data_IF_282549911463
#
_entry.id   IF_282549911463
#
_cell.length_a   1.000
_cell.length_b   1.000
_cell.length_c   1.000
_cell.angle_alpha   90.00
_cell.angle_beta   90.00
_cell.angle_gamma   90.00
#
_symmetry.space_group_name_H-M   'P 1'
#
loop_
_entity.id
_entity.type
_entity.pdbx_description
1 polymer ?
#
# COMPACT_ATOMS: atom_id res chain seq x y z
N UNK A 1 -6.45 0.08 -17.78
CA UNK A 1 -6.41 1.94 -17.44
C UNK A 1 -6.94 2.81 -18.20
N UNK A 2 -7.07 4.16 -17.97
CA UNK A 2 -7.84 4.72 -19.14
C UNK A 2 -6.93 5.83 -19.60
N UNK A 3 -6.65 6.25 -20.92
CA UNK A 3 -5.55 7.07 -21.15
C UNK A 3 -5.80 8.54 -21.02
N UNK A 4 -5.93 8.99 -19.51
CA UNK A 4 -6.25 10.48 -18.49
C UNK A 4 -5.22 11.48 -19.33
N UNK A 5 -4.27 11.35 -19.97
CA UNK A 5 -2.67 12.24 -19.74
C UNK A 5 -2.92 12.20 -20.93
N UNK A 6 -3.36 13.61 -21.50
CA UNK A 6 -3.30 13.95 -23.15
C UNK A 6 -2.87 12.49 -24.12
N UNK A 7 -3.64 11.35 -23.63
CA UNK A 7 -4.11 10.04 -24.42
C UNK A 7 -3.08 8.93 -23.87
N UNK A 8 -1.90 9.30 -23.05
CA UNK A 8 -2.08 8.19 -22.26
C UNK A 8 -1.93 7.55 -20.96
N UNK A 9 -2.07 6.63 -20.86
CA UNK A 9 -2.02 6.12 -19.40
C UNK A 9 -1.11 5.92 -18.09
N UNK A 10 -1.69 6.15 -17.22
CA UNK A 10 -0.73 6.73 -16.08
C UNK A 10 0.53 5.52 -16.19
N UNK A 11 0.62 4.65 -16.50
CA UNK A 11 1.39 3.64 -16.95
C UNK A 11 2.24 3.41 -18.02
N UNK A 12 1.86 3.94 -18.73
CA UNK A 12 2.66 4.70 -20.26
C UNK A 12 3.20 5.78 -19.65
N UNK A 13 2.71 6.96 -19.03
CA UNK A 13 3.95 7.93 -18.86
C UNK A 13 4.74 7.52 -17.78
N UNK A 14 4.88 6.55 -16.49
CA UNK A 14 6.12 6.31 -16.06
C UNK A 14 7.02 5.27 -16.70
N UNK A 15 6.81 4.53 -17.38
CA UNK A 15 7.35 3.73 -18.55
C UNK A 15 7.68 4.14 -19.72
N UNK A 16 7.94 5.60 -20.13
CA UNK A 16 8.15 6.72 -21.05
C UNK A 16 9.48 7.35 -19.94
N UNK A 17 8.99 7.85 -19.19
CA UNK A 17 9.59 8.47 -18.36
C UNK A 17 11.21 7.82 -17.53
N UNK A 18 10.92 6.12 -17.13
CA UNK A 18 11.80 5.22 -17.11
C UNK A 18 12.83 5.02 -17.78
N UNK A 19 11.93 5.23 -19.45
CA UNK A 19 13.04 4.67 -20.71
C UNK A 19 13.71 5.84 -20.86
N UNK A 20 13.21 7.10 -20.70
CA UNK A 20 13.91 8.30 -21.12
C UNK A 20 15.14 8.02 -20.08
N UNK A 21 15.39 7.83 -18.90
CA UNK A 21 16.02 7.81 -17.62
C UNK A 21 16.99 6.90 -18.43
N UNK A 22 16.60 5.96 -18.60
CA UNK A 22 17.61 4.40 -18.96
C UNK A 22 18.41 5.39 -20.11
N UNK A 23 17.68 5.46 -21.05
CA UNK A 23 18.64 6.13 -22.24
C UNK A 23 19.08 7.08 -22.34
N UNK A 24 18.98 8.45 -21.39
CA UNK A 24 19.95 9.18 -21.07
C UNK A 24 21.34 9.03 -20.32
N UNK A 25 20.73 8.03 -19.32
CA UNK A 25 22.06 8.01 -17.90
C UNK A 25 22.92 6.62 -18.49
N UNK A 26 22.32 5.79 -19.72
CA UNK A 26 22.87 4.81 -19.89
C UNK A 26 24.64 4.39 -19.39
N UNK A 27 25.26 4.84 -19.84
CA UNK A 27 26.62 4.96 -19.62
C UNK A 27 26.83 4.75 -18.28
N UNK A 28 26.27 4.98 -16.92
CA UNK A 28 26.53 5.46 -15.62
C UNK A 28 25.58 3.99 -15.28
N UNK A 29 24.59 3.38 -15.54
CA UNK A 29 23.64 2.34 -15.19
C UNK A 29 24.76 1.24 -15.14
N UNK A 30 24.44 0.38 -13.56
CA UNK A 30 25.59 -1.12 -13.29
C UNK A 30 26.80 -0.35 -12.79
N UNK A 31 27.24 1.22 -13.13
CA UNK A 31 28.49 1.33 -12.17
C UNK A 31 28.05 2.43 -11.16
N UNK A 32 27.66 3.65 -11.80
CA UNK A 32 27.46 5.10 -10.95
C UNK A 32 26.35 5.10 -10.32
N UNK A 33 25.11 4.25 -11.57
CA UNK A 33 23.82 4.27 -10.98
C UNK A 33 23.60 2.71 -10.99
N UNK A 34 23.87 2.43 -9.17
CA UNK A 34 23.88 1.04 -9.04
C UNK A 34 22.51 0.34 -8.42
N UNK A 35 21.83 0.94 -8.21
CA UNK A 35 19.78 1.30 -7.77
C UNK A 35 19.22 1.96 -8.33
N UNK A 36 18.15 1.73 -8.80
CA UNK A 36 17.17 2.18 -9.41
C UNK A 36 15.34 1.74 -8.39
N UNK A 37 15.12 2.83 -7.32
CA UNK A 37 14.02 2.80 -6.67
C UNK A 37 13.06 3.59 -7.81
N UNK A 38 11.96 1.85 -7.43
CA UNK A 38 10.70 2.37 -8.34
C UNK A 38 9.64 3.14 -7.49
N UNK A 39 9.17 4.05 -7.58
CA UNK A 39 8.08 4.74 -6.64
C UNK A 39 6.96 4.07 -6.72
N UNK A 40 6.36 3.61 -6.04
CA UNK A 40 4.81 3.38 -5.92
C UNK A 40 3.41 3.79 -5.63
N UNK A 41 3.89 5.21 -5.39
CA UNK A 41 2.71 5.88 -4.42
C UNK A 41 3.38 7.03 -3.79
N UNK A 42 2.66 7.56 -2.62
CA UNK A 42 3.35 8.81 -1.97
C UNK A 42 4.04 8.66 -0.99
N UNK A 43 5.37 9.56 -1.05
CA UNK A 43 6.61 9.84 -1.04
C UNK A 43 7.38 8.15 -1.54
N UNK A 44 7.03 8.11 -2.49
CA UNK A 44 7.64 6.72 -3.33
C UNK A 44 7.06 5.40 -3.15
N UNK A 45 6.57 5.09 -1.53
CA UNK A 45 6.17 3.52 -1.34
C UNK A 45 5.15 3.05 -1.63
N UNK A 46 4.91 2.06 -2.01
CA UNK A 46 3.64 0.99 -1.91
C UNK A 46 2.84 1.02 -1.06
N UNK A 47 1.70 2.16 -1.19
CA UNK A 47 0.70 2.36 0.04
C UNK A 47 -0.20 3.20 -1.04
N UNK A 48 -1.48 3.45 -0.07
CA UNK A 48 -2.47 4.57 0.04
C UNK A 48 -1.83 5.64 0.83
N UNK A 49 -2.44 6.92 0.59
CA UNK A 49 -2.21 8.12 1.18
C UNK A 49 -2.73 8.16 2.03
N UNK A 50 -3.37 7.03 3.45
CA UNK A 50 -4.48 6.98 4.79
C UNK A 50 -4.61 7.57 5.85
N UNK A 51 -2.73 8.30 5.69
CA UNK A 51 -2.44 9.36 6.83
C UNK A 51 -1.71 10.50 6.57
N UNK A 52 -2.40 11.47 5.44
CA UNK A 52 -2.46 12.73 5.50
C UNK A 52 -1.81 14.08 6.41
N UNK A 53 -0.38 14.01 6.52
CA UNK A 53 0.06 15.00 7.76
C UNK A 53 -0.58 16.76 7.75
N UNK A 54 -0.80 16.60 6.10
CA UNK A 54 -0.88 17.95 5.34
C UNK A 54 -2.27 18.62 5.95
N UNK A 55 -1.71 20.11 6.26
CA UNK A 55 -2.95 20.54 7.39
C UNK A 55 -3.77 20.06 8.46
N UNK A 56 -3.05 19.18 9.14
CA UNK A 56 -3.25 18.47 10.48
C UNK A 56 -4.95 17.69 9.82
N UNK A 57 -4.96 17.33 8.80
CA UNK A 57 -5.65 16.10 8.27
C UNK A 57 -5.88 14.74 9.54
N UNK A 58 -5.03 14.36 9.21
CA UNK A 58 -4.65 13.13 10.10
C UNK A 58 -3.04 13.46 10.93
N UNK A 59 -3.25 13.00 12.40
CA UNK A 59 -2.05 12.91 13.60
C UNK A 59 -1.68 11.56 14.21
N UNK A 60 -0.41 11.48 14.09
CA UNK A 60 -0.19 10.43 14.82
C UNK A 60 -0.71 10.00 16.06
N UNK A 61 -1.53 8.90 16.81
CA UNK A 61 -1.16 7.85 16.02
C UNK A 61 -2.54 7.49 15.81
N UNK A 62 -3.13 8.02 14.75
CA UNK A 62 -4.73 7.58 14.32
C UNK A 62 -5.02 6.53 13.39
N UNK A 63 -5.98 5.87 13.33
CA UNK A 63 -5.94 5.18 12.66
C UNK A 63 -6.18 5.26 11.07
N UNK A 64 -6.22 6.50 10.40
CA UNK A 64 -6.39 7.03 9.13
C UNK A 64 -7.52 6.66 8.39
N UNK A 65 -7.44 6.85 7.22
CA UNK A 65 -8.87 6.50 6.49
C UNK A 65 -8.48 5.84 4.87
N UNK A 66 -9.25 4.69 4.78
CA UNK A 66 -9.17 4.19 3.44
C UNK A 66 -9.62 5.05 2.26
N UNK A 67 -8.65 4.94 1.39
CA UNK A 67 -8.29 5.83 -0.08
C UNK A 67 -8.52 5.25 -1.15
N UNK A 68 -10.46 4.82 -1.48
CA UNK A 68 -10.70 4.28 -2.46
C UNK A 68 -12.05 4.62 -2.85
N UNK A 69 -11.92 5.90 -2.76
CA UNK A 69 -13.56 6.50 -2.95
C UNK A 69 -13.56 7.19 -4.44
N UNK A 70 -12.27 7.68 -5.29
CA UNK A 70 -12.58 7.86 -6.55
C UNK A 70 -13.62 6.77 -7.30
N UNK A 71 -14.13 7.27 -7.93
CA UNK A 71 -14.85 7.03 -9.72
C UNK A 71 -14.36 5.78 -10.05
N UNK A 72 -13.17 5.90 -10.13
CA UNK A 72 -12.67 4.31 -10.66
C UNK A 72 -12.40 3.37 -9.75
N UNK A 73 -12.08 3.61 -8.77
CA UNK A 73 -11.76 2.17 -7.29
C UNK A 73 -13.38 1.82 -7.40
N UNK A 74 -14.32 2.98 -7.19
CA UNK A 74 -16.15 2.60 -6.53
C UNK A 74 -16.43 1.78 -7.87
N UNK A 75 -16.20 1.67 -8.86
CA UNK A 75 -16.37 1.16 -10.43
C UNK A 75 -16.30 -0.39 -10.04
N UNK A 76 -14.74 -0.24 -9.81
CA UNK A 76 -13.74 -1.78 -9.90
C UNK A 76 -14.16 -2.26 -8.54
N UNK A 77 -14.87 -1.71 -7.01
CA UNK A 77 -15.63 -2.36 -6.46
C UNK A 77 -16.79 -3.13 -6.41
N UNK A 78 -17.72 -2.40 -7.27
CA UNK A 78 -18.85 -2.67 -7.73
C UNK A 78 -18.72 -3.98 -8.68
N UNK A 79 -17.95 -3.92 -9.31
CA UNK A 79 -17.42 -4.70 -10.47
C UNK A 79 -17.55 -6.76 -9.55
N UNK A 80 -16.32 -6.13 -8.35
CA UNK A 80 -15.90 -7.54 -7.78
C UNK A 80 -16.76 -7.61 -7.04
N UNK A 81 -17.79 -7.15 -6.40
CA UNK A 81 -19.11 -7.17 -5.51
C UNK A 81 -20.09 -8.23 -6.47
N UNK A 82 -20.22 -7.52 -7.61
CA UNK A 82 -21.62 -8.01 -8.84
C UNK A 82 -20.89 -9.50 -8.93
N UNK A 83 -19.52 -9.84 -9.33
CA UNK A 83 -18.88 -10.53 -9.65
C UNK A 83 -19.14 -12.02 -8.23
N UNK A 84 -19.49 -11.28 -7.76
CA UNK A 84 -19.40 -12.34 -6.16
C UNK A 84 -21.08 -12.39 -5.79
N UNK A 85 -21.52 -12.08 -6.31
CA UNK A 85 -23.13 -12.05 -6.37
C UNK A 85 -23.49 -11.66 -4.65
N UNK A 86 -22.89 -10.31 -4.66
CA UNK A 86 -23.11 -9.16 -3.49
C UNK A 86 -22.97 -7.70 -3.66
N UNK A 87 -24.21 -7.86 -4.34
CA UNK A 87 -24.01 -6.18 -5.36
C UNK A 87 -24.15 -4.98 -3.79
N UNK A 88 -24.69 -5.86 -2.86
CA UNK A 88 -24.93 -4.56 -1.93
C UNK A 88 -23.45 -4.42 -1.39
N UNK A 89 -22.31 -4.86 -0.99
CA UNK A 89 -21.20 -4.68 -0.79
C UNK A 89 -20.18 -3.87 -2.12
N UNK A 90 -20.82 -3.55 -3.25
CA UNK A 90 -20.27 -2.66 -4.06
C UNK A 90 -20.43 -1.15 -3.88
N UNK A 91 -21.54 -0.67 -2.88
CA UNK A 91 -21.93 0.58 -2.87
C UNK A 91 -21.07 1.78 -2.18
N UNK A 92 -19.86 1.02 -1.97
CA UNK A 92 -18.92 1.54 -1.12
C UNK A 92 -17.74 1.13 0.26
N UNK A 93 -16.82 1.58 0.75
CA UNK A 93 -16.03 1.32 1.61
C UNK A 93 -16.90 1.07 2.87
N UNK A 94 -15.95 0.76 3.71
CA UNK A 94 -16.84 0.64 5.22
C UNK A 94 -17.05 1.62 6.01
N UNK A 95 -18.63 1.57 6.07
CA UNK A 95 -19.45 2.95 6.50
C UNK A 95 -19.08 3.22 7.90
N UNK A 96 -19.07 1.92 9.00
CA UNK A 96 -18.28 2.10 10.14
C UNK A 96 -16.69 2.19 10.49
N UNK A 97 -15.94 2.43 9.42
CA UNK A 97 -15.00 2.83 10.00
C UNK A 97 -14.05 4.10 10.30
N UNK A 98 -14.71 4.53 10.82
CA UNK A 98 -15.03 6.04 11.43
C UNK A 98 -13.74 6.99 10.22
N UNK A 99 -12.93 7.61 10.98
CA UNK A 99 -11.96 8.94 10.63
C UNK A 99 -10.72 8.62 10.78
N UNK A 100 -9.68 9.64 10.12
CA UNK A 100 -8.24 9.62 10.16
C UNK A 100 -7.88 9.66 11.84
N UNK A 101 -8.40 10.33 12.58
CA UNK A 101 -7.93 10.58 14.26
C UNK A 101 -8.07 9.70 15.59
N UNK A 102 -9.08 8.67 14.59
CA UNK A 102 -9.66 8.06 15.74
C UNK A 102 -8.79 6.71 16.18
N UNK A 103 -9.24 5.85 17.23
CA UNK A 103 -8.13 5.26 17.53
C UNK A 103 -9.39 3.37 17.08
N UNK A 104 -8.61 2.20 17.42
CA UNK A 104 -9.74 1.32 16.58
C UNK A 104 -10.53 1.18 17.32
N UNK A 105 -10.97 0.80 18.61
CA UNK A 105 -12.10 0.92 19.55
C UNK A 105 -13.24 2.01 19.33
N UNK A 106 -12.76 3.37 19.06
CA UNK A 106 -13.82 3.92 18.44
C UNK A 106 -14.60 4.09 17.63
N UNK A 107 -14.16 2.79 16.38
CA UNK A 107 -15.33 2.66 15.38
C UNK A 107 -15.67 0.66 15.55
N UNK A 108 -16.52 0.59 14.62
CA UNK A 108 -17.67 -0.07 14.26
C UNK A 108 -16.34 -1.27 13.86
N UNK A 109 -15.76 -0.75 12.56
CA UNK A 109 -14.87 -2.05 12.30
C UNK A 109 -13.52 -1.89 12.58
N UNK A 110 -13.24 -1.60 13.18
CA UNK A 110 -11.61 -1.76 13.43
C UNK A 110 -11.15 -2.49 14.71
N UNK A 111 -12.56 -2.09 15.94
CA UNK A 111 -12.48 -2.78 17.14
C UNK A 111 -12.10 -4.31 17.29
N UNK A 112 -11.56 -4.92 18.19
CA UNK A 112 -11.21 -5.85 18.62
C UNK A 112 -11.89 -6.99 18.02
N UNK A 113 -13.31 -7.13 18.30
CA UNK A 113 -14.76 -7.81 17.57
C UNK A 113 -15.06 -7.07 16.31
N UNK A 114 -14.87 -5.90 15.30
CA UNK A 114 -15.12 -5.41 14.61
C UNK A 114 -15.45 -6.03 13.67
N UNK A 115 -16.50 -5.52 12.41
CA UNK A 115 -16.58 -5.83 11.29
C UNK A 115 -15.45 -6.29 9.87
N UNK A 116 -14.17 -5.63 10.51
CA UNK A 116 -12.84 -6.24 9.56
C UNK A 116 -12.98 -7.28 9.20
N UNK A 117 -13.02 -8.27 10.61
CA UNK A 117 -13.27 -9.84 10.76
C UNK A 117 -14.35 -10.77 10.13
N UNK A 118 -15.36 -9.64 9.66
CA UNK A 118 -16.51 -10.45 9.05
C UNK A 118 -16.32 -10.47 7.65
N UNK A 119 -17.42 -11.14 7.28
CA UNK A 119 -16.88 -11.65 5.68
C UNK A 119 -17.04 -10.48 4.67
N UNK A 120 -17.92 -9.61 4.83
CA UNK A 120 -17.73 -8.66 4.60
C UNK A 120 -16.03 -7.78 4.46
N UNK A 121 -16.06 -7.74 5.34
CA UNK A 121 -14.55 -6.90 5.87
C UNK A 121 -13.18 -7.74 5.09
N UNK A 122 -13.68 -9.24 5.11
CA UNK A 122 -12.61 -9.88 4.42
C UNK A 122 -12.63 -9.54 3.04
N UNK A 123 -13.59 -9.57 2.35
CA UNK A 123 -14.02 -9.37 1.00
C UNK A 123 -13.31 -8.35 0.35
N UNK A 124 -13.79 -7.15 1.62
CA UNK A 124 -13.35 -5.60 1.08
C UNK A 124 -11.91 -5.52 1.16
N UNK A 125 -11.49 -5.87 2.37
CA UNK A 125 -9.79 -5.90 2.79
C UNK A 125 -8.86 -6.66 1.39
N UNK A 126 -9.32 -7.95 1.09
CA UNK A 126 -8.92 -8.62 0.00
C UNK A 126 -8.26 -8.06 -1.21
N UNK A 127 -9.95 -7.42 -2.04
CA UNK A 127 -9.93 -6.53 -2.96
C UNK A 127 -9.11 -5.22 -2.57
N UNK A 128 -9.15 -4.19 -1.70
CA UNK A 128 -8.46 -3.07 -1.67
C UNK A 128 -6.75 -3.39 -1.48
N UNK A 129 -6.64 -4.66 -0.41
CA UNK A 129 -4.60 -4.82 -0.75
C UNK A 129 -4.50 -5.28 -2.00
N UNK A 130 -5.89 -5.93 -2.60
CA UNK A 130 -5.04 -6.85 -3.92
C UNK A 130 -5.63 -5.32 -4.80
N UNK A 131 -5.59 -4.56 -5.03
CA UNK A 131 -5.57 -3.46 -5.84
C UNK A 131 -4.33 -2.74 -6.11
N UNK A 132 -3.47 -2.80 -4.33
CA UNK A 132 -2.21 -2.22 -4.49
C UNK A 132 -0.96 -3.45 -4.70
N UNK A 133 -1.35 -4.39 -4.51
CA UNK A 133 -0.58 -5.54 -5.32
C UNK A 133 -0.90 -5.62 -7.02
N UNK A 134 -1.73 -5.48 -7.34
CA UNK A 134 -1.99 -5.12 -8.75
C UNK A 134 -0.96 -4.04 -9.55
N UNK A 135 -1.02 -2.90 -8.84
CA UNK A 135 -1.12 -1.43 -8.71
C UNK A 135 1.04 -1.92 -9.16
N UNK A 136 1.55 -2.53 -8.08
CA UNK A 136 2.89 -2.44 -8.14
C UNK A 136 3.64 -3.71 -8.52
N UNK A 137 2.88 -5.00 -8.94
CA UNK A 137 3.15 -5.56 -10.02
C UNK A 137 3.20 -5.34 -11.56
N UNK A 138 2.27 -4.33 -11.82
CA UNK A 138 2.29 -3.52 -13.21
C UNK A 138 3.48 -2.39 -13.42
N UNK A 139 3.77 -1.72 -12.24
CA UNK A 139 4.81 -0.59 -11.90
C UNK A 139 5.51 -1.50 -12.22
N UNK A 140 6.17 -2.65 -11.44
CA UNK A 140 7.49 -3.60 -11.21
C UNK A 140 7.63 -3.85 -12.77
N UNK A 141 6.85 -4.87 -13.53
CA UNK A 141 7.20 -5.09 -14.12
C UNK A 141 7.55 -4.47 -15.54
N UNK A 142 6.86 -2.92 -15.32
CA UNK A 142 7.83 -2.33 -16.50
C UNK A 142 8.91 -1.78 -16.26
N UNK A 143 9.27 -1.64 -14.97
CA UNK A 143 10.60 -1.39 -14.52
C UNK A 143 11.86 -2.68 -14.77
N UNK A 144 11.65 -3.67 -14.49
CA UNK A 144 11.85 -5.05 -14.90
C UNK A 144 12.49 -4.51 -16.40
N UNK A 145 11.65 -4.58 -17.57
CA UNK A 145 11.62 -4.39 -18.79
C UNK A 145 12.48 -3.72 -19.17
N UNK A 146 12.64 -2.59 -18.54
CA UNK A 146 13.52 -1.63 -19.25
C UNK A 146 14.89 -1.24 -18.61
N UNK A 147 14.56 -2.01 -17.31
CA UNK A 147 16.27 -2.06 -16.61
C UNK A 147 16.99 -3.14 -16.82
N UNK A 148 16.32 -4.45 -16.54
CA UNK A 148 16.97 -5.72 -17.18
C UNK A 148 18.21 -5.51 -17.69
N UNK A 149 19.13 -6.11 -17.63
CA UNK A 149 20.82 -6.34 -18.33
C UNK A 149 21.47 -5.09 -18.43
N UNK A 150 20.95 -3.93 -17.16
CA UNK A 150 21.70 -2.79 -17.30
C UNK A 150 23.01 -2.61 -16.18
N UNK A 151 22.60 -3.72 -15.65
CA UNK A 151 23.22 -4.02 -13.95
C UNK A 151 22.97 -3.20 -13.26
N UNK A 152 22.05 -2.45 -13.14
CA UNK A 152 21.45 -1.70 -12.09
C UNK A 152 20.54 -2.49 -10.95
N UNK A 153 20.66 -2.97 -9.61
CA UNK A 153 19.39 -3.67 -9.24
C UNK A 153 17.74 -2.17 -9.55
N UNK A 154 16.84 -2.84 -9.27
CA UNK A 154 15.63 -2.60 -9.29
C UNK A 154 15.07 -2.68 -7.39
N UNK A 155 15.01 -0.93 -6.89
CA UNK A 155 14.05 -1.85 -5.57
C UNK A 155 12.95 -1.07 -5.38
N UNK A 156 12.24 -1.45 -4.72
CA UNK A 156 10.42 -1.06 -4.01
C UNK A 156 10.40 -0.35 -2.78
N UNK A 157 10.27 0.66 -2.38
CA UNK A 157 9.75 0.99 -0.78
C UNK A 157 8.72 0.28 -0.25
N UNK A 158 8.44 0.09 0.72
CA UNK A 158 7.29 -0.51 1.38
C UNK A 158 7.43 0.45 3.16
N UNK A 159 6.39 1.00 3.51
CA UNK A 159 6.13 1.70 4.96
C UNK A 159 5.88 0.86 5.71
N UNK A 160 6.56 1.25 6.75
CA UNK A 160 6.84 0.82 8.09
C UNK A 160 5.81 1.49 9.00
N UNK A 161 4.32 0.67 9.59
CA UNK A 161 3.11 1.21 9.75
C UNK A 161 3.43 0.53 11.01
N UNK A 162 3.65 0.84 11.81
CA UNK A 162 3.93 0.53 13.35
C UNK A 162 3.01 1.03 14.41
N UNK A 163 2.28 1.74 14.38
CA UNK A 163 1.07 1.78 15.23
C UNK A 163 0.06 1.34 15.23
N UNK A 164 -0.68 0.88 16.33
CA UNK A 164 -1.75 0.22 16.23
C UNK A 164 -1.25 -1.28 15.94
N UNK A 165 -0.16 -1.15 15.40
CA UNK A 165 0.26 -3.06 15.04
C UNK A 165 -0.35 -4.56 16.22
N UNK A 166 -0.38 -3.79 17.72
CA UNK A 166 -0.74 -4.74 18.42
C UNK A 166 -1.64 -4.91 18.85
N UNK A 167 -2.68 -4.28 18.23
CA UNK A 167 -4.15 -4.35 18.07
C UNK A 167 -4.87 -5.32 17.41
N UNK A 168 -5.80 -6.33 17.31
CA UNK A 168 -6.33 -7.39 16.17
C UNK A 168 -6.10 -6.88 14.58
N UNK A 169 -6.84 -5.87 14.86
CA UNK A 169 -7.16 -5.36 13.88
C UNK A 169 -6.05 -4.87 12.53
N UNK A 170 -4.90 -3.80 13.09
CA UNK A 170 -3.91 -3.38 12.40
C UNK A 170 -4.68 -2.53 12.00
N UNK A 171 -5.26 -1.51 12.42
CA UNK A 171 -6.16 -0.98 11.88
C UNK A 171 -5.09 0.26 10.46
N UNK A 172 -4.22 0.68 11.08
CA UNK A 172 -3.27 1.98 10.16
C UNK A 172 -3.01 1.01 9.01
N UNK A 173 -2.23 0.03 9.38
CA UNK A 173 -1.72 -1.38 8.11
C UNK A 173 -2.78 -1.23 7.48
N UNK A 174 -3.95 -1.32 7.42
CA UNK A 174 -5.32 -2.09 6.94
C UNK A 174 -5.68 -0.43 5.54
N UNK A 175 -5.83 0.61 6.52
CA UNK A 175 -6.09 1.89 5.56
C UNK A 175 -4.86 2.35 4.76
N UNK A 176 -4.09 1.75 5.20
CA UNK A 176 -3.13 2.11 4.26
C UNK A 176 -2.62 0.48 3.14
N UNK A 177 -3.61 -0.32 2.57
CA UNK A 177 -3.30 -1.20 1.92
C UNK A 177 -2.73 -2.49 2.40
N UNK A 178 -2.07 -2.41 3.53
CA UNK A 178 -1.61 -3.54 3.99
C UNK A 178 -2.49 -4.74 4.68
N UNK A 179 -3.17 -5.36 4.33
CA UNK A 179 -3.94 -6.21 4.89
C UNK A 179 -3.35 -7.09 6.24
N UNK A 180 -2.89 -6.80 6.87
CA UNK A 180 -1.54 -7.47 7.55
C UNK A 180 -3.06 -7.60 9.02
N UNK A 181 -3.01 -8.93 9.67
CA UNK A 181 -3.62 -8.74 11.39
C UNK A 181 -2.75 -9.33 11.66
N UNK A 182 -3.83 -10.07 13.13
CA UNK A 182 -3.08 -11.13 13.93
C UNK A 182 -2.91 -12.58 13.79
N UNK A 183 -3.65 -12.77 12.44
CA UNK A 183 -4.34 -13.81 12.33
C UNK A 183 -3.59 -14.27 10.30
N UNK A 184 -3.16 -12.91 10.09
CA UNK A 184 -2.75 -13.12 8.87
C UNK A 184 -1.55 -12.12 8.12
N UNK A 185 -0.52 -12.72 6.98
CA UNK A 185 0.78 -12.27 7.19
C UNK A 185 0.45 -11.10 5.72
N UNK A 186 0.18 -9.34 5.81
CA UNK A 186 0.00 -8.65 4.74
C UNK A 186 0.89 -8.58 3.62
N UNK A 187 2.32 -9.00 4.45
CA UNK A 187 3.45 -8.17 4.04
C UNK A 187 3.98 -9.50 2.60
N UNK A 188 3.67 -10.77 3.27
CA UNK A 188 4.15 -11.79 2.74
C UNK A 188 3.79 -12.00 0.86
N UNK A 189 2.76 -11.47 0.76
CA UNK A 189 1.89 -11.37 -0.87
C UNK A 189 2.84 -10.16 -1.75
N UNK A 190 3.60 -9.06 -0.73
CA UNK A 190 3.77 -7.83 -0.83
C UNK A 190 5.27 -8.55 -1.76
N UNK A 191 6.04 -9.28 -0.78
CA UNK A 191 7.52 -9.68 -0.90
C UNK A 191 7.60 -11.12 -2.10
N UNK A 192 6.34 -11.61 -2.21
CA UNK A 192 6.20 -12.14 -3.55
C UNK A 192 6.23 -11.86 -4.22
N UNK A 193 5.37 -10.55 -4.82
CA UNK A 193 5.19 -9.71 -5.45
C UNK A 193 6.35 -8.80 -6.21
N UNK A 194 7.57 -8.57 -5.46
CA UNK A 194 8.38 -8.18 -5.21
C UNK A 194 9.91 -9.15 -6.13
N UNK A 195 9.63 -10.80 -5.56
CA UNK A 195 10.12 -10.98 -5.83
C UNK A 195 10.60 -11.47 -7.16
N UNK A 196 8.79 -11.86 -7.55
CA UNK A 196 8.66 -12.09 -8.99
C UNK A 196 9.29 -11.48 -10.07
N UNK A 197 9.49 -10.08 -9.78
CA UNK A 197 10.11 -9.03 -10.56
C UNK A 197 11.65 -8.85 -10.44
N UNK A 198 12.64 -9.61 -9.32
CA UNK A 198 13.79 -9.07 -9.00
C UNK A 198 14.10 -7.98 -8.05
N UNK A 199 12.99 -7.36 -7.61
CA UNK A 199 13.52 -6.22 -7.20
C UNK A 199 13.68 -6.53 -5.34
N UNK A 200 14.52 -5.63 -4.66
CA UNK A 200 15.10 -5.71 -3.57
C UNK A 200 13.91 -4.80 -2.59
N UNK A 201 13.63 -5.18 -1.48
CA UNK A 201 12.51 -4.81 -0.72
C UNK A 201 12.88 -3.95 0.16
N UNK A 202 13.20 -2.43 -0.06
CA UNK A 202 13.42 -1.30 0.87
C UNK A 202 12.24 -0.76 2.12
N UNK A 203 12.44 -1.49 3.08
CA UNK A 203 11.40 -1.34 4.46
C UNK A 203 11.98 -0.29 5.26
N UNK A 204 11.14 0.61 5.71
CA UNK A 204 11.79 1.89 6.79
C UNK A 204 10.94 1.66 8.16
N UNK A 205 11.37 2.08 9.08
CA UNK A 205 11.57 1.55 11.22
C UNK A 205 12.34 0.98 11.21
N UNK A 206 13.63 0.79 10.54
CA UNK A 206 14.92 -0.17 11.18
C UNK A 206 14.76 -0.11 12.41
N UNK A 207 15.10 1.79 12.68
CA UNK A 207 15.87 2.49 13.89
C UNK A 207 14.96 2.23 15.05
N UNK A 208 13.61 2.08 15.25
CA UNK A 208 12.70 2.36 15.98
C UNK A 208 12.68 0.99 16.95
N UNK A 209 12.40 1.54 18.27
CA UNK A 209 12.50 0.40 19.52
C UNK A 209 10.41 0.39 19.89
N UNK A 210 10.52 -0.38 20.68
CA UNK A 210 9.28 -0.43 20.95
C UNK A 210 8.51 0.09 22.32
N UNK A 211 10.35 0.36 23.41
CA UNK A 211 9.85 1.17 24.22
C UNK A 211 9.80 2.57 23.90
N UNK A 212 10.37 3.04 22.65
CA UNK A 212 10.90 4.34 22.49
C UNK A 212 8.93 4.89 22.41
N UNK A 213 8.11 4.46 22.06
CA UNK A 213 6.93 4.50 21.18
C UNK A 213 5.43 4.89 22.28
N UNK A 214 4.79 5.60 22.28
CA UNK A 214 3.87 6.38 22.86
C UNK A 214 2.92 4.64 23.85
N UNK A 215 2.70 4.47 25.15
CA UNK A 215 1.46 3.20 24.76
C UNK A 215 0.44 3.04 24.35
N UNK A 216 -0.07 4.27 24.20
CA UNK A 216 -1.40 4.30 23.77
C UNK A 216 -1.70 4.23 22.25
N UNK A 217 -0.33 4.30 21.73
CA UNK A 217 -0.31 4.06 20.67
C UNK A 217 -0.54 2.81 19.77
N UNK A 218 -0.73 1.98 20.91
CA UNK A 218 -0.05 0.35 20.40
C UNK A 218 0.71 -0.54 19.32
N UNK A 219 2.10 0.33 19.24
CA UNK A 219 3.12 0.42 18.52
C UNK A 219 3.60 -1.19 18.80
N UNK A 220 4.38 -1.76 17.62
CA UNK A 220 5.20 -2.14 17.67
C UNK A 220 6.13 -2.28 16.25
N UNK A 221 7.07 -1.53 16.11
CA UNK A 221 7.81 -1.24 14.98
C UNK A 221 9.07 -2.46 15.38
N UNK A 222 9.06 -3.11 16.17
CA UNK A 222 10.51 -4.16 16.64
C UNK A 222 9.48 -5.62 15.53
N UNK A 223 8.39 -5.64 16.16
CA UNK A 223 7.19 -6.56 15.66
C UNK A 223 7.56 -6.62 14.42
N UNK A 224 7.04 -5.36 13.97
CA UNK A 224 6.95 -5.21 12.26
C UNK A 224 8.51 -5.54 11.40
N UNK A 225 9.07 -5.29 12.11
CA UNK A 225 10.31 -5.83 11.19
C UNK A 225 10.53 -7.40 11.42
N UNK A 226 10.55 -8.09 12.07
CA UNK A 226 10.85 -9.30 12.43
C UNK A 226 9.87 -10.42 11.32
#
# INVERSE_FOLDING_TARGET
MLPVLKGRTPIQVYTDYMRSFRERFNDYLGNVIVEIQVGMGPCGELRYPSYPESNGTWRFPGIGEFQCYDKYMGASLAAVAKAAGKDDWGQGGPHDSGHYNQFPEDTGFFRREGTWNSEYGQFFLEWYSGKLLEHGDRILAAGESIYQGTGAKLSGKVAGIHWHYNTRSHAAELTAGYYNTRHRDGYLPIARMLAKHGVVLNFTCMEMRDGEQPQSANCSPEGLVR
#
